data_IF_465585264492
#
_entry.id   IF_465585264492
#
_cell.length_a   1.000
_cell.length_b   1.000
_cell.length_c   1.000
_cell.angle_alpha   90.00
_cell.angle_beta   90.00
_cell.angle_gamma   90.00
#
_symmetry.space_group_name_H-M   'P 1'
#
loop_
_entity.id
_entity.type
_entity.pdbx_description
1 polymer ?
#
# COMPACT_ATOMS: atom_id res chain seq x y z
N UNK A 1 -16.04 28.61 8.33
CA UNK A 1 -15.25 28.09 7.26
C UNK A 1 -14.75 26.83 7.50
N UNK A 2 -15.29 26.09 6.14
CA UNK A 2 -15.54 24.45 6.31
C UNK A 2 -14.31 23.90 5.30
N UNK A 3 -13.61 23.09 5.60
CA UNK A 3 -12.55 22.86 4.86
C UNK A 3 -12.76 20.81 4.79
N UNK A 4 -12.45 20.83 3.13
CA UNK A 4 -13.32 19.25 2.76
C UNK A 4 -11.74 18.99 2.81
N UNK A 5 -10.92 17.78 3.20
CA UNK A 5 -10.28 17.25 2.75
C UNK A 5 -9.65 16.36 1.96
N UNK A 6 -9.25 16.25 0.88
CA UNK A 6 -8.71 15.67 0.27
C UNK A 6 -7.44 15.04 0.54
N UNK A 7 -7.27 13.66 0.31
CA UNK A 7 -5.62 12.71 0.92
C UNK A 7 -5.28 11.96 0.02
N UNK A 8 -4.28 12.59 -1.10
CA UNK A 8 -3.56 11.97 -1.88
C UNK A 8 -1.80 11.50 -1.52
N UNK A 9 -1.53 10.43 -1.16
CA UNK A 9 -0.39 9.78 -0.55
C UNK A 9 -0.03 9.18 -1.82
N UNK A 10 1.28 9.87 -2.10
CA UNK A 10 1.96 8.69 -3.69
C UNK A 10 2.57 7.63 -2.84
N UNK A 11 2.20 6.52 -3.32
CA UNK A 11 2.16 5.14 -3.15
C UNK A 11 3.37 4.51 -3.81
N UNK A 12 4.60 4.92 -3.21
CA UNK A 12 6.10 4.74 -3.48
C UNK A 12 6.03 3.24 -3.47
N UNK A 13 5.77 2.10 -4.80
CA UNK A 13 6.61 1.33 -4.84
C UNK A 13 7.71 1.36 -4.24
N UNK A 14 8.20 0.33 -2.73
CA UNK A 14 9.55 0.18 -2.80
C UNK A 14 10.86 -0.64 -3.30
N UNK A 15 11.16 0.61 -3.97
CA UNK A 15 12.57 0.05 -4.85
C UNK A 15 13.20 0.24 -4.25
N UNK A 16 14.43 -0.63 -4.23
CA UNK A 16 16.10 -0.48 -3.35
C UNK A 16 16.91 1.09 -3.66
N UNK A 17 16.18 1.85 -3.00
CA UNK A 17 17.10 3.15 -3.17
C UNK A 17 17.09 3.34 -1.47
N UNK A 18 18.82 3.66 -1.06
CA UNK A 18 19.46 4.20 0.35
C UNK A 18 17.64 4.47 1.10
N UNK A 19 17.63 4.20 2.50
CA UNK A 19 16.75 4.13 3.54
C UNK A 19 17.53 5.87 4.51
N UNK A 20 16.80 6.72 4.24
CA UNK A 20 16.99 7.73 5.32
C UNK A 20 15.81 7.66 6.47
N UNK A 21 16.25 7.70 7.59
CA UNK A 21 15.66 6.99 8.82
C UNK A 21 14.40 7.83 9.30
N UNK A 22 13.44 6.61 8.73
CA UNK A 22 12.22 7.14 9.29
C UNK A 22 10.83 8.20 8.80
N UNK A 23 10.23 7.96 8.37
CA UNK A 23 8.70 8.89 8.33
C UNK A 23 8.97 9.48 6.97
N UNK A 24 7.69 10.34 6.39
CA UNK A 24 8.36 11.49 5.09
C UNK A 24 9.15 12.11 6.01
N UNK A 25 10.12 13.53 5.22
CA UNK A 25 10.53 14.49 6.09
C UNK A 25 9.63 15.76 6.39
N UNK A 26 10.28 16.46 7.86
CA UNK A 26 9.47 17.02 8.68
C UNK A 26 9.22 18.15 8.00
N UNK A 27 9.11 18.61 6.10
CA UNK A 27 9.48 19.92 6.19
C UNK A 27 8.16 19.93 5.46
N UNK A 28 6.96 20.93 6.10
CA UNK A 28 5.59 20.91 5.45
C UNK A 28 5.51 22.37 5.00
N UNK A 29 4.82 22.95 3.90
CA UNK A 29 4.11 23.74 3.20
C UNK A 29 3.03 23.37 3.73
N UNK A 30 2.99 24.83 3.87
CA UNK A 30 1.37 25.07 4.37
C UNK A 30 0.34 26.51 3.58
N UNK A 31 -0.10 26.02 2.48
CA UNK A 31 -0.77 27.03 1.61
C UNK A 31 -2.00 27.33 2.58
N UNK A 32 -2.23 28.82 2.50
CA UNK A 32 -3.68 29.58 3.27
C UNK A 32 -4.45 30.29 2.02
N UNK A 33 -5.34 30.28 2.66
CA UNK A 33 -6.15 31.60 1.61
C UNK A 33 -6.00 32.76 2.36
N UNK A 34 -5.78 32.79 3.74
CA UNK A 34 -5.86 34.14 4.24
C UNK A 34 -5.00 33.89 5.79
N UNK A 35 -3.95 34.68 5.83
CA UNK A 35 -3.32 34.63 7.25
C UNK A 35 -3.39 34.61 8.62
N UNK A 36 -5.02 35.03 8.71
CA UNK A 36 -6.00 34.41 9.54
C UNK A 36 -6.40 32.64 9.97
N UNK A 37 -6.08 32.32 8.86
CA UNK A 37 -6.23 30.56 9.08
C UNK A 37 -5.33 30.25 9.59
N UNK A 38 -4.17 30.52 9.85
CA UNK A 38 -3.34 30.10 11.17
C UNK A 38 -3.81 30.43 12.07
N UNK A 39 -4.75 31.36 13.00
CA UNK A 39 -5.31 31.54 14.06
C UNK A 39 -6.63 30.69 14.58
N UNK A 40 -7.61 30.57 13.49
CA UNK A 40 -9.07 29.62 13.50
C UNK A 40 -8.15 28.36 13.33
N UNK A 41 -7.97 27.43 12.59
CA UNK A 41 -6.77 26.68 12.81
C UNK A 41 -5.63 25.74 13.51
N UNK A 42 -5.35 26.54 14.88
CA UNK A 42 -4.55 27.13 15.06
C UNK A 42 -4.10 25.61 16.39
N UNK A 43 -5.22 24.66 16.66
CA UNK A 43 -5.14 23.69 17.15
C UNK A 43 -4.72 22.49 16.38
N UNK A 44 -5.24 22.46 14.99
CA UNK A 44 -4.28 21.39 14.49
C UNK A 44 -3.49 21.63 13.91
N UNK A 45 -2.88 22.88 13.66
CA UNK A 45 -1.44 23.52 13.26
C UNK A 45 -0.33 23.00 13.93
N UNK A 46 -0.61 23.09 15.33
CA UNK A 46 0.11 23.04 17.04
C UNK A 46 0.11 21.54 17.58
N UNK A 47 -1.08 20.92 16.75
CA UNK A 47 -1.05 19.19 16.98
C UNK A 47 0.45 19.03 16.15
N UNK A 48 0.77 19.35 14.74
CA UNK A 48 1.45 18.90 14.05
C UNK A 48 2.66 19.56 14.31
N UNK A 49 2.86 20.74 14.49
CA UNK A 49 4.45 21.30 14.96
C UNK A 49 4.76 20.43 16.61
N UNK A 50 3.46 20.45 17.32
CA UNK A 50 4.65 19.99 18.44
C UNK A 50 5.08 18.01 17.50
N UNK A 51 4.42 17.43 16.73
CA UNK A 51 4.97 16.10 16.54
C UNK A 51 6.44 16.49 15.54
N UNK A 52 6.48 17.92 15.44
CA UNK A 52 8.16 17.51 15.05
C UNK A 52 8.31 18.27 13.14
N UNK A 53 7.26 18.44 12.87
CA UNK A 53 6.78 19.33 11.54
C UNK A 53 7.26 20.53 11.19
N UNK A 54 8.06 20.55 10.36
CA UNK A 54 8.70 22.43 10.07
C UNK A 54 7.31 22.96 9.60
N UNK A 55 7.14 23.85 9.82
CA UNK A 55 5.80 24.16 9.24
C UNK A 55 6.25 25.73 8.50
N UNK A 56 6.28 25.72 7.47
CA UNK A 56 6.15 26.99 6.53
C UNK A 56 4.53 27.58 5.98
N UNK A 57 4.25 28.63 6.57
CA UNK A 57 3.13 29.79 5.87
C UNK A 57 3.44 30.43 4.61
N UNK A 58 2.43 29.83 3.86
CA UNK A 58 2.63 30.63 2.66
C UNK A 58 1.40 30.80 2.04
N UNK A 59 0.89 31.86 1.65
CA UNK A 59 -0.15 32.21 0.47
C UNK A 59 -0.29 31.75 -0.51
N UNK A 60 -1.51 30.97 -1.02
CA UNK A 60 -1.39 30.30 -2.27
C UNK A 60 -1.38 30.98 -3.41
N UNK A 61 -1.18 32.36 -3.43
CA UNK A 61 -1.13 33.09 -4.34
C UNK A 61 0.28 34.00 -4.42
N UNK A 62 1.20 33.86 -3.76
CA UNK A 62 2.34 33.98 -3.43
C UNK A 62 3.22 33.75 -5.05
N UNK A 63 3.84 34.86 -5.71
CA UNK A 63 4.45 34.69 -6.82
C UNK A 63 5.82 33.78 -6.30
N UNK A 64 6.45 34.30 -5.28
CA UNK A 64 7.83 32.95 -4.86
C UNK A 64 7.60 31.76 -4.65
N UNK A 65 6.42 30.94 -4.83
CA UNK A 65 5.98 29.76 -4.36
C UNK A 65 6.91 29.06 -5.46
N UNK A 66 7.31 28.08 -4.46
CA UNK A 66 8.57 26.91 -5.70
C UNK A 66 8.04 25.83 -4.50
N UNK A 67 7.42 24.49 -5.06
CA UNK A 67 7.92 23.10 -4.85
C UNK A 67 9.32 21.94 -5.07
N UNK A 68 9.41 22.39 -6.63
CA UNK A 68 10.59 22.08 -7.35
C UNK A 68 11.22 22.58 -7.33
N UNK A 69 12.75 23.27 -7.05
CA UNK A 69 14.11 23.70 -7.49
C UNK A 69 15.19 22.72 -8.27
N UNK A 70 15.48 23.34 -9.64
CA UNK A 70 16.57 22.42 -9.85
C UNK A 70 16.15 20.87 -9.60
N UNK A 71 15.25 20.35 -9.58
CA UNK A 71 15.37 18.79 -9.80
C UNK A 71 15.18 18.56 -8.33
N UNK A 72 15.20 19.23 -7.28
CA UNK A 72 14.68 18.65 -6.41
C UNK A 72 14.27 19.09 -5.37
N UNK A 73 13.01 18.29 -4.65
CA UNK A 73 12.09 18.70 -3.56
C UNK A 73 12.44 19.64 -2.54
N UNK A 74 11.91 20.37 -2.33
CA UNK A 74 11.83 22.01 -1.47
C UNK A 74 11.34 21.32 -0.06
N UNK A 75 10.05 20.76 -0.30
CA UNK A 75 9.35 20.64 0.78
C UNK A 75 8.57 18.50 0.73
N UNK A 76 8.85 18.19 1.57
CA UNK A 76 8.42 16.68 1.60
C UNK A 76 6.79 16.65 1.77
N UNK A 77 5.96 17.52 2.25
CA UNK A 77 4.53 17.47 2.29
C UNK A 77 4.05 18.98 2.28
N UNK A 78 2.87 18.73 1.37
CA UNK A 78 1.93 20.12 1.01
C UNK A 78 0.91 19.71 2.05
N UNK A 79 0.57 21.13 2.71
CA UNK A 79 -1.11 20.92 2.84
C UNK A 79 -1.55 21.90 1.96
N UNK A 80 -3.29 21.70 1.66
CA UNK A 80 -3.54 22.85 0.79
C UNK A 80 -4.49 23.83 1.51
N UNK A 81 -5.07 24.45 2.51
CA UNK A 81 -5.99 25.58 2.63
C UNK A 81 -6.27 26.74 2.77
N UNK A 82 -6.59 26.25 1.43
CA UNK A 82 -6.99 27.58 0.32
C UNK A 82 -8.24 27.05 -0.65
N UNK A 83 -9.55 27.05 -0.27
CA UNK A 83 -10.71 26.06 -0.86
C UNK A 83 -10.59 27.09 -2.53
N UNK A 84 -10.49 28.24 -2.46
CA UNK A 84 -11.42 29.28 -3.19
C UNK A 84 -10.20 29.80 -4.19
N UNK A 85 -9.03 28.81 -4.32
CA UNK A 85 -8.19 29.30 -5.14
C UNK A 85 -8.35 29.14 -6.30
N UNK A 86 -8.24 30.23 -7.44
CA UNK A 86 -8.33 29.92 -8.92
C UNK A 86 -6.94 30.16 -9.32
N UNK A 87 -5.92 30.76 -9.35
CA UNK A 87 -4.74 30.32 -9.75
C UNK A 87 -3.78 30.02 -8.41
N UNK A 88 -2.60 28.67 -8.68
CA UNK A 88 -1.72 28.83 -7.57
C UNK A 88 -0.59 29.78 -7.95
N UNK A 89 0.37 30.71 -7.46
CA UNK A 89 1.25 31.69 -7.28
C UNK A 89 2.54 30.94 -7.93
N UNK A 90 3.60 31.53 -8.56
CA UNK A 90 5.19 31.30 -8.88
C UNK A 90 4.95 29.73 -9.98
N UNK A 91 5.49 28.93 -9.67
CA UNK A 91 5.70 27.80 -10.57
C UNK A 91 4.61 26.74 -9.68
N UNK A 92 3.87 26.82 -9.18
CA UNK A 92 2.36 25.68 -8.60
C UNK A 92 1.89 25.90 -9.88
N UNK A 93 1.79 24.36 -10.39
CA UNK A 93 0.14 24.06 -10.95
C UNK A 93 -0.11 22.39 -10.88
N UNK A 94 -1.46 22.54 -11.02
CA UNK A 94 -1.93 21.07 -11.06
C UNK A 94 -0.89 19.88 -11.37
N UNK A 95 -0.45 20.18 -12.67
CA UNK A 95 0.46 19.02 -12.75
C UNK A 95 1.68 19.28 -12.26
N UNK A 96 2.38 20.28 -11.45
CA UNK A 96 3.49 20.06 -10.66
C UNK A 96 3.14 19.86 -9.44
N UNK A 97 1.96 19.75 -8.78
CA UNK A 97 1.32 18.78 -7.59
C UNK A 97 1.28 17.20 -7.93
N UNK A 98 1.10 17.29 -8.93
CA UNK A 98 0.91 15.62 -9.57
C UNK A 98 2.48 14.53 -9.49
N UNK A 99 3.18 15.68 -10.09
CA UNK A 99 4.65 15.47 -10.41
C UNK A 99 5.48 15.26 -8.76
N UNK A 100 4.80 16.23 -8.24
CA UNK A 100 5.18 15.97 -6.84
C UNK A 100 4.72 14.22 -5.97
N UNK A 101 3.53 14.29 -5.91
CA UNK A 101 2.41 13.27 -5.38
C UNK A 101 3.45 11.84 -5.88
N UNK A 102 3.46 11.93 -7.60
CA UNK A 102 4.63 11.02 -8.16
C UNK A 102 5.96 10.75 -7.59
N UNK A 103 6.50 12.27 -7.11
CA UNK A 103 8.02 12.11 -6.27
C UNK A 103 7.67 11.06 -5.10
N UNK A 104 6.68 10.98 -4.68
CA UNK A 104 6.69 10.05 -3.48
C UNK A 104 6.21 11.49 -1.59
N UNK A 105 6.23 12.34 -2.65
CA UNK A 105 5.40 13.47 -1.46
C UNK A 105 4.31 13.41 -0.89
N UNK A 106 3.49 13.63 0.03
CA UNK A 106 2.37 13.53 0.82
C UNK A 106 1.32 14.87 0.00
N UNK A 107 0.21 14.80 0.27
CA UNK A 107 -0.43 16.17 -0.08
C UNK A 107 -1.93 16.09 0.37
N UNK A 108 -2.39 16.77 1.29
CA UNK A 108 -3.33 17.36 1.97
C UNK A 108 -4.22 18.57 1.82
N UNK A 109 -5.42 18.40 1.08
CA UNK A 109 -6.07 19.71 0.66
C UNK A 109 -6.91 19.58 1.49
N UNK A 110 -7.69 20.45 1.35
CA UNK A 110 -8.90 21.21 1.88
C UNK A 110 -9.85 21.94 0.92
N UNK A 111 -10.71 21.67 0.79
CA UNK A 111 -12.06 22.45 -0.22
C UNK A 111 -13.01 23.07 0.60
N UNK A 112 -13.81 24.03 -0.03
CA UNK A 112 -15.48 24.19 0.52
C UNK A 112 -16.21 24.26 -0.31
N UNK A 113 -17.19 24.73 0.14
CA UNK A 113 -18.57 25.09 -1.20
C UNK A 113 -17.96 26.25 -1.71
N UNK A 114 -17.31 26.87 -1.94
CA UNK A 114 -16.43 28.19 -2.55
C UNK A 114 -14.79 27.30 -2.94
N UNK A 115 -15.13 25.99 -3.58
CA UNK A 115 -13.97 25.06 -4.12
C UNK A 115 -13.71 25.65 -6.05
N UNK A 116 -12.29 26.35 -6.00
CA UNK A 116 -11.84 26.50 -6.91
C UNK A 116 -11.45 25.65 -8.09
N UNK A 117 -11.28 25.73 -9.50
CA UNK A 117 -11.02 25.00 -10.33
C UNK A 117 -9.68 24.04 -10.53
N UNK A 118 -8.30 24.42 -10.02
CA UNK A 118 -7.48 23.80 -9.79
C UNK A 118 -7.84 22.74 -8.63
N UNK A 119 -8.14 22.90 -7.49
CA UNK A 119 -8.41 21.83 -6.64
C UNK A 119 -9.50 21.04 -7.13
N UNK A 120 -10.44 21.08 -7.75
CA UNK A 120 -11.46 20.30 -8.63
C UNK A 120 -10.60 19.41 -9.88
N UNK A 121 -9.37 20.44 -10.63
CA UNK A 121 -8.69 19.51 -11.82
C UNK A 121 -7.58 18.49 -10.55
N UNK A 122 -7.05 18.52 -9.64
CA UNK A 122 -6.20 17.73 -8.53
C UNK A 122 -6.92 16.82 -8.47
N UNK A 123 -8.33 17.05 -7.91
CA UNK A 123 -9.09 16.18 -7.67
C UNK A 123 -9.49 14.51 -8.59
N UNK A 124 -10.19 15.23 -9.97
CA UNK A 124 -10.40 14.50 -10.95
C UNK A 124 -8.88 13.68 -11.51
N UNK A 125 -7.73 14.08 -11.69
CA UNK A 125 -6.05 13.70 -11.98
C UNK A 125 -6.60 12.57 -11.03
N UNK A 126 -6.75 12.69 -9.25
CA UNK A 126 -6.75 11.72 -8.16
C UNK A 126 -7.97 10.72 -8.42
N UNK A 127 -8.87 10.46 -9.23
CA UNK A 127 -9.81 9.25 -9.79
C UNK A 127 -11.13 10.24 -8.59
N UNK A 128 -11.34 11.28 -7.79
CA UNK A 128 -12.26 11.87 -7.31
C UNK A 128 -12.40 13.14 -7.28
N UNK A 129 -14.05 12.78 -8.32
CA UNK A 129 -14.94 14.36 -8.78
C UNK A 129 -15.41 15.37 -7.40
N UNK A 130 -15.41 16.51 -7.64
CA UNK A 130 -15.83 17.28 -6.76
C UNK A 130 -16.91 18.00 -7.44
N UNK A 131 -18.32 18.03 -6.26
CA UNK A 131 -19.28 18.85 -7.40
C UNK A 131 -18.69 19.91 -7.43
N UNK A 132 -19.77 20.57 -7.71
CA UNK A 132 -19.65 22.46 -8.73
C UNK A 132 -19.68 23.38 -7.47
N UNK A 133 -18.72 24.70 -7.63
CA UNK A 133 -18.90 25.77 -6.50
C UNK A 133 -20.24 26.04 -6.54
N UNK A 134 -20.36 26.17 -5.07
CA UNK A 134 -21.59 27.25 -4.58
C UNK A 134 -22.71 25.71 -4.16
N UNK A 135 -22.05 24.86 -4.52
CA UNK A 135 -22.59 23.58 -4.07
C UNK A 135 -22.16 23.07 -2.70
N UNK A 136 -23.50 22.06 -2.04
CA UNK A 136 -23.13 21.56 -0.75
C UNK A 136 -23.55 20.66 -0.08
N UNK A 137 -23.31 20.08 0.54
CA UNK A 137 -24.00 18.33 1.06
C UNK A 137 -24.86 19.31 1.97
N UNK A 138 -26.10 18.52 1.85
CA UNK A 138 -27.52 18.80 2.90
C UNK A 138 -28.20 17.50 3.05
N UNK A 139 -28.27 17.64 4.11
CA UNK A 139 -29.12 16.40 4.66
C UNK A 139 -30.14 16.78 6.21
N UNK A 140 -31.21 16.70 5.40
CA UNK A 140 -32.50 16.79 6.51
C UNK A 140 -33.15 16.50 7.68
N UNK A 141 -32.37 15.35 7.70
CA UNK A 141 -32.85 14.46 8.53
C UNK A 141 -31.43 14.24 9.71
N UNK A 142 -29.84 14.54 9.35
CA UNK A 142 -29.44 14.12 10.73
C UNK A 142 -28.61 15.99 10.16
N UNK A 143 -28.90 16.71 10.53
CA UNK A 143 -28.30 18.46 11.19
C UNK A 143 -28.36 18.49 12.12
N UNK A 144 -27.07 19.48 13.01
CA UNK A 144 -27.10 19.85 13.72
C UNK A 144 -28.02 21.34 14.54
N UNK A 145 -28.24 21.85 15.48
CA UNK A 145 -29.29 23.06 15.65
C UNK A 145 -28.07 23.68 15.66
N UNK A 146 -26.88 23.97 15.49
CA UNK A 146 -26.22 25.26 15.17
C UNK A 146 -26.39 25.58 13.73
N UNK A 147 -26.82 25.02 12.58
CA UNK A 147 -26.95 24.91 11.31
C UNK A 147 -27.69 26.41 11.36
N UNK A 148 -27.50 27.41 9.92
CA UNK A 148 -28.83 28.36 10.21
C UNK A 148 -29.75 28.63 9.44
N UNK A 149 -30.02 27.03 9.22
CA UNK A 149 -31.37 26.87 8.49
C UNK A 149 -31.27 26.39 6.97
N UNK A 150 -30.32 26.11 6.64
CA UNK A 150 -30.53 25.43 5.12
C UNK A 150 -29.91 23.80 5.34
N UNK A 151 -29.96 23.24 6.32
CA UNK A 151 -29.46 21.99 6.90
C UNK A 151 -28.04 21.44 6.35
N UNK A 152 -27.05 22.19 6.28
CA UNK A 152 -25.79 22.58 5.60
C UNK A 152 -24.37 21.64 6.22
N UNK A 153 -25.06 22.11 7.76
CA UNK A 153 -24.06 20.96 8.77
C UNK A 153 -24.44 19.72 9.13
N UNK A 154 -23.73 18.98 8.82
CA UNK A 154 -24.12 17.53 8.97
C UNK A 154 -23.33 17.08 9.90
N UNK A 155 -24.45 16.12 10.87
CA UNK A 155 -23.57 15.07 11.83
C UNK A 155 -23.64 13.57 11.21
N UNK A 156 -21.87 13.49 11.01
CA UNK A 156 -21.99 11.92 10.26
C UNK A 156 -21.85 11.14 11.39
N UNK A 157 -22.87 9.73 10.95
CA UNK A 157 -22.41 8.36 12.53
C UNK A 157 -21.05 8.19 11.86
N UNK A 158 -20.59 8.03 13.15
CA UNK A 158 -19.18 7.01 13.55
C UNK A 158 -19.72 5.54 12.67
N UNK A 159 -20.61 5.18 11.71
CA UNK A 159 -20.77 4.16 11.30
C UNK A 159 -20.57 3.92 10.28
N UNK A 160 -20.37 5.13 9.46
CA UNK A 160 -20.10 5.57 8.02
C UNK A 160 -18.47 5.57 7.73
N UNK A 161 -17.99 5.10 8.56
CA UNK A 161 -16.82 5.69 9.31
C UNK A 161 -15.86 4.55 8.31
N UNK A 162 -15.08 4.61 7.76
CA UNK A 162 -14.33 3.35 7.35
C UNK A 162 -13.43 2.58 8.64
N UNK A 163 -13.66 1.22 8.54
CA UNK A 163 -13.41 -0.05 9.51
C UNK A 163 -11.55 -0.46 9.41
N UNK A 164 -11.11 0.85 9.67
CA UNK A 164 -9.43 0.83 9.30
C UNK A 164 -9.06 1.71 10.45
N UNK A 165 -8.41 0.72 11.58
CA UNK A 165 -7.94 1.31 13.13
C UNK A 165 -6.72 2.63 12.62
N UNK A 166 -5.67 1.90 11.52
CA UNK A 166 -4.14 2.10 10.91
C UNK A 166 -5.14 3.61 10.72
N UNK A 167 -5.72 4.41 9.62
CA UNK A 167 -6.01 5.04 9.48
C UNK A 167 -7.04 6.32 10.34
N UNK A 168 -8.56 5.80 10.63
CA UNK A 168 -9.10 6.58 11.37
C UNK A 168 -8.75 6.56 12.95
N UNK A 169 -8.17 5.61 13.49
CA UNK A 169 -7.68 5.95 14.87
C UNK A 169 -8.54 4.47 15.66
N UNK A 170 -8.43 5.02 16.97
CA UNK A 170 -9.65 4.40 17.78
C UNK A 170 -10.74 4.91 17.31
N UNK A 171 -11.92 4.38 16.82
CA UNK A 171 -13.17 4.72 16.66
C UNK A 171 -14.06 5.73 17.60
N UNK A 172 -14.30 6.75 17.27
CA UNK A 172 -14.09 8.17 18.14
C UNK A 172 -16.08 7.86 18.75
N UNK A 173 -16.02 8.24 19.87
CA UNK A 173 -17.34 7.93 20.64
C UNK A 173 -17.76 9.14 20.31
N UNK A 174 -17.83 10.49 19.86
CA UNK A 174 -18.73 11.49 19.70
C UNK A 174 -18.92 11.13 18.10
N UNK A 175 -20.18 11.90 17.57
CA UNK A 175 -20.74 12.21 16.10
C UNK A 175 -19.39 13.74 15.51
N UNK A 176 -19.01 12.68 14.08
CA UNK A 176 -18.59 13.85 13.33
C UNK A 176 -19.41 14.95 12.66
N UNK A 177 -18.68 16.33 12.45
CA UNK A 177 -19.87 17.32 12.04
C UNK A 177 -18.59 17.56 10.34
N UNK A 178 -19.27 18.00 9.50
CA UNK A 178 -19.24 17.81 8.00
C UNK A 178 -20.14 19.29 7.45
N UNK A 179 -19.28 20.06 7.04
CA UNK A 179 -19.97 21.10 6.30
C UNK A 179 -18.60 21.50 5.07
N UNK A 180 -19.97 21.20 3.96
CA UNK A 180 -18.38 21.03 2.71
C UNK A 180 -19.35 20.52 0.94
N UNK A 181 -18.73 21.08 0.35
CA UNK A 181 -18.85 20.22 -0.84
C UNK A 181 -18.54 18.72 -0.88
N UNK A 182 -19.61 18.16 -1.63
CA UNK A 182 -19.39 16.76 -1.63
C UNK A 182 -18.60 16.43 -2.87
N UNK A 183 -18.12 15.18 -2.54
CA UNK A 183 -17.10 14.45 -3.32
C UNK A 183 -17.76 13.06 -4.11
N UNK A 184 -16.89 12.74 -5.32
CA UNK A 184 -17.53 11.23 -5.21
C UNK A 184 -16.31 10.90 -5.96
N UNK A 185 -16.26 8.98 -5.29
CA UNK A 185 -15.12 8.83 -6.05
C UNK A 185 -15.58 7.87 -7.45
N UNK A 186 -14.52 7.54 -8.06
CA UNK A 186 -14.29 6.84 -9.47
C UNK A 186 -14.17 5.44 -8.67
N UNK A 187 -15.55 4.58 -9.43
CA UNK A 187 -15.59 3.04 -9.07
C UNK A 187 -14.81 1.70 -9.57
N UNK A 188 -14.05 2.58 -10.42
CA UNK A 188 -13.10 1.72 -11.63
C UNK A 188 -11.62 2.10 -10.95
N UNK A 189 -11.21 2.93 -9.60
CA UNK A 189 -10.17 3.01 -9.98
C UNK A 189 -10.28 2.43 -7.98
N UNK A 190 -8.96 1.17 -7.97
CA UNK A 190 -9.01 0.51 -6.70
C UNK A 190 -8.26 0.88 -5.44
N UNK A 191 -7.38 1.97 -6.19
CA UNK A 191 -6.43 2.95 -4.70
C UNK A 191 -7.23 3.93 -4.13
N UNK A 192 -8.92 4.55 -4.35
CA UNK A 192 -9.59 5.39 -3.48
C UNK A 192 -9.99 4.53 -2.67
N UNK A 193 -9.88 5.25 -0.99
CA UNK A 193 -10.70 4.97 -0.12
C UNK A 193 -11.56 5.52 0.62
N UNK A 194 -12.62 5.26 0.41
CA UNK A 194 -13.76 5.89 0.75
C UNK A 194 -13.78 6.07 2.96
N UNK A 195 -13.38 7.25 3.04
CA UNK A 195 -12.68 7.21 4.91
C UNK A 195 -14.62 7.43 5.64
N UNK A 196 -15.28 8.47 5.18
CA UNK A 196 -15.98 8.86 5.62
C UNK A 196 -17.12 9.41 4.73
N UNK A 197 -18.34 8.29 5.08
CA UNK A 197 -19.26 8.21 3.86
C UNK A 197 -20.50 9.22 4.46
N UNK A 198 -21.42 9.51 3.39
CA UNK A 198 -22.43 10.56 3.80
C UNK A 198 -23.88 9.65 4.82
N UNK A 199 -24.89 9.93 4.69
CA UNK A 199 -26.29 9.11 5.46
C UNK A 199 -26.62 8.77 4.44
N UNK A 200 -28.21 7.86 4.57
CA UNK A 200 -28.71 7.38 3.20
C UNK A 200 -29.11 8.73 2.72
N UNK A 201 -29.92 9.64 3.80
CA UNK A 201 -30.27 11.01 3.12
C UNK A 201 -29.34 12.21 3.01
N UNK A 202 -28.52 12.10 3.02
CA UNK A 202 -27.70 13.03 2.03
C UNK A 202 -28.04 13.32 0.97
N UNK A 203 -27.46 14.50 0.44
CA UNK A 203 -27.22 14.33 -1.29
C UNK A 203 -26.81 16.09 -1.13
N UNK A 204 -25.44 16.17 -2.72
CA UNK A 204 -24.96 17.11 -2.74
C UNK A 204 -25.44 18.08 -3.99
N UNK A 205 -26.37 19.25 -3.55
CA UNK A 205 -26.69 19.96 -4.20
C UNK A 205 -26.58 21.73 -4.15
N UNK A 206 -27.25 22.61 -4.91
CA UNK A 206 -27.50 23.73 -4.44
C UNK A 206 -28.40 23.88 -3.99
N UNK A 207 -27.74 25.06 -2.22
CA UNK A 207 -29.06 24.76 -1.48
C UNK A 207 -30.24 25.97 -1.83
N UNK A 208 -29.92 26.70 -2.94
CA UNK A 208 -31.04 27.78 -2.62
C UNK A 208 -31.68 27.70 -4.22
N UNK A 209 -30.94 26.62 -4.53
CA UNK A 209 -32.13 26.17 -6.28
C UNK A 209 -32.79 24.80 -6.06
N UNK A 210 -34.03 24.82 -6.74
CA UNK A 210 -34.59 23.53 -6.71
C UNK A 210 -33.91 22.66 -7.61
N UNK A 211 -33.78 21.65 -7.56
CA UNK A 211 -33.72 19.95 -7.70
C UNK A 211 -34.16 20.02 -8.81
N UNK A 212 -33.12 20.15 -10.30
CA UNK A 212 -33.99 19.83 -11.42
C UNK A 212 -33.53 18.83 -12.12
N UNK A 213 -32.27 18.30 -11.66
CA UNK A 213 -31.45 17.34 -12.27
C UNK A 213 -31.04 16.34 -11.37
N UNK A 214 -30.51 15.04 -11.68
CA UNK A 214 -30.00 14.24 -10.41
C UNK A 214 -28.78 14.72 -9.87
N UNK A 215 -28.73 14.93 -8.61
CA UNK A 215 -27.48 15.45 -7.85
C UNK A 215 -26.53 14.70 -7.95
N UNK A 216 -25.36 15.06 -8.06
CA UNK A 216 -23.66 14.49 -8.30
C UNK A 216 -23.58 13.44 -7.46
N UNK A 217 -23.88 14.06 -6.21
CA UNK A 217 -23.57 12.46 -4.96
C UNK A 217 -24.67 12.90 -3.79
N UNK A 218 -25.17 11.32 -3.95
CA UNK A 218 -26.47 11.00 -3.00
C UNK A 218 -26.27 10.03 -2.54
N UNK A 219 -26.58 10.18 -0.99
CA UNK A 219 -26.14 9.16 -0.29
C UNK A 219 -25.27 8.90 0.85
N UNK A 220 -24.81 7.20 0.59
CA UNK A 220 -23.49 6.91 1.00
C UNK A 220 -22.21 7.14 0.27
N UNK A 221 -22.59 7.19 -1.24
CA UNK A 221 -21.77 7.45 -2.43
C UNK A 221 -21.04 9.03 -1.86
N UNK A 222 -21.44 9.71 -1.11
CA UNK A 222 -21.04 10.79 -1.04
C UNK A 222 -20.05 11.12 0.36
N UNK A 223 -19.15 11.18 -0.12
CA UNK A 223 -17.39 11.16 0.65
C UNK A 223 -17.57 12.77 1.16
N UNK A 224 -17.34 12.48 2.86
CA UNK A 224 -17.40 13.47 3.51
C UNK A 224 -15.94 13.38 4.38
N UNK A 225 -15.21 14.66 4.15
CA UNK A 225 -14.03 14.64 5.24
C UNK A 225 -13.79 16.04 6.04
N UNK A 226 -14.59 15.31 6.89
CA UNK A 226 -14.03 16.34 8.25
C UNK A 226 -14.44 17.66 8.48
N UNK A 227 -15.37 18.44 9.03
CA UNK A 227 -15.10 20.03 9.26
C UNK A 227 -14.80 20.67 10.75
N UNK A 228 -14.84 21.46 10.84
CA UNK A 228 -14.91 21.90 12.28
C UNK A 228 -16.25 22.61 12.86
N UNK A 229 -16.86 22.30 13.92
CA UNK A 229 -17.42 23.01 14.97
C UNK A 229 -18.81 22.55 15.41
N UNK A 230 -19.50 22.60 16.37
CA UNK A 230 -20.82 22.47 17.27
C UNK A 230 -21.42 23.01 18.16
N UNK A 231 -22.19 23.64 18.47
CA UNK A 231 -23.27 23.60 19.60
C UNK A 231 -23.97 22.98 20.59
N UNK A 232 -24.59 21.83 19.73
CA UNK A 232 -24.87 20.58 20.53
C UNK A 232 -23.78 19.53 20.81
N UNK A 233 -22.84 19.47 20.88
CA UNK A 233 -21.96 18.41 21.43
C UNK A 233 -20.72 19.29 21.90
N UNK A 234 -20.09 19.57 23.63
CA UNK A 234 -19.17 20.45 24.28
C UNK A 234 -17.68 20.00 23.30
N UNK A 235 -17.54 18.59 22.52
CA UNK A 235 -16.63 17.94 22.25
C UNK A 235 -16.81 17.12 21.04
N UNK A 236 -16.52 17.08 19.99
CA UNK A 236 -17.14 16.67 18.60
C UNK A 236 -15.59 15.48 18.87
N UNK A 237 -16.30 14.46 17.95
CA UNK A 237 -15.07 13.54 17.35
C UNK A 237 -13.81 14.10 16.23
N UNK A 238 -14.25 15.44 15.98
CA UNK A 238 -13.09 15.86 14.76
C UNK A 238 -12.24 15.63 15.30
N UNK A 239 -11.70 16.39 16.19
CA UNK A 239 -9.38 16.29 16.35
C UNK A 239 -9.46 14.98 16.72
N UNK A 240 -9.59 13.86 16.66
CA UNK A 240 -9.32 13.05 17.45
C UNK A 240 -8.80 12.10 15.36
N UNK A 241 -10.18 12.52 15.20
CA UNK A 241 -10.17 12.15 13.52
C UNK A 241 -8.88 12.91 12.56
N UNK A 242 -9.18 14.02 13.15
CA UNK A 242 -8.27 14.97 12.06
C UNK A 242 -6.63 14.43 12.24
N UNK A 243 -6.66 14.36 14.14
CA UNK A 243 -5.30 14.00 14.41
C UNK A 243 -5.13 12.48 13.45
N UNK A 244 -5.86 11.48 13.41
CA UNK A 244 -5.78 10.36 13.31
C UNK A 244 -5.10 10.29 11.73
N UNK A 245 -5.91 10.77 11.01
CA UNK A 245 -5.88 10.94 9.39
C UNK A 245 -4.31 11.83 9.19
N UNK A 246 -4.01 12.81 9.48
CA UNK A 246 -2.50 13.72 9.85
C UNK A 246 -1.47 12.79 9.84
N UNK A 247 -1.71 11.70 10.71
CA UNK A 247 -0.53 10.73 11.19
C UNK A 247 -0.45 9.76 9.94
N UNK A 248 -2.03 9.03 9.50
CA UNK A 248 -1.33 8.44 8.12
C UNK A 248 -1.04 9.10 7.23
N UNK A 249 -1.38 10.28 6.77
CA UNK A 249 -1.23 10.79 5.39
C UNK A 249 0.66 11.17 5.40
N UNK A 250 0.94 11.35 6.74
CA UNK A 250 2.53 12.18 6.57
C UNK A 250 3.20 10.48 7.27
N UNK A 251 2.77 9.77 6.78
CA UNK A 251 3.62 8.16 7.17
C UNK A 251 4.38 8.15 8.78
N UNK A 252 3.34 8.74 9.36
CA UNK A 252 3.84 8.45 10.79
C UNK A 252 3.12 7.14 11.20
N UNK A 253 1.90 6.59 10.87
CA UNK A 253 1.21 5.25 10.90
C UNK A 253 1.07 4.74 9.61
N UNK A 254 1.00 3.20 10.29
CA UNK A 254 0.62 2.02 8.65
C UNK A 254 1.51 1.91 8.07
N UNK A 255 2.54 2.54 7.95
CA UNK A 255 4.04 2.18 7.42
C UNK A 255 5.46 1.12 7.52
N UNK A 256 4.71 0.19 6.79
CA UNK A 256 5.71 -1.06 6.95
C UNK A 256 6.78 -0.97 5.81
N UNK A 257 7.74 -1.71 6.38
CA UNK A 257 9.31 -2.16 5.17
C UNK A 257 9.65 -3.62 5.31
N UNK A 258 9.79 -3.90 4.17
CA UNK A 258 10.96 -5.48 4.15
C UNK A 258 12.28 -5.19 4.40
N UNK A 259 12.46 -6.10 5.59
CA UNK A 259 14.15 -6.02 5.64
C UNK A 259 14.73 -7.19 4.76
N UNK A 260 15.70 -7.56 5.70
CA UNK A 260 16.74 -8.82 4.93
C UNK A 260 15.57 -10.04 4.27
N UNK A 261 15.86 -10.15 3.36
CA UNK A 261 15.25 -11.70 2.53
C UNK A 261 16.68 -12.49 2.33
N UNK A 262 15.97 -14.01 3.36
CA UNK A 262 17.06 -14.85 2.65
C UNK A 262 15.96 -16.32 2.57
N UNK A 263 17.05 -17.06 1.51
CA UNK A 263 16.24 -18.29 1.07
C UNK A 263 17.32 -19.32 0.90
N UNK A 264 17.30 -20.24 1.43
CA UNK A 264 18.22 -21.42 1.29
C UNK A 264 17.67 -22.84 1.37
N UNK A 265 18.66 -24.07 1.19
CA UNK A 265 18.71 -25.64 1.23
C UNK A 265 17.84 -25.88 2.97
N UNK A 266 17.05 -26.61 3.35
CA UNK A 266 17.02 -27.04 4.59
C UNK A 266 18.19 -27.78 5.13
N UNK A 267 18.69 -26.96 6.08
CA UNK A 267 20.29 -27.84 6.53
C UNK A 267 21.00 -27.28 5.98
N UNK A 268 21.33 -25.74 5.10
CA UNK A 268 22.20 -25.15 4.84
C UNK A 268 22.01 -23.79 5.15
N UNK A 269 22.82 -22.61 5.57
CA UNK A 269 23.09 -20.73 5.84
C UNK A 269 22.93 -20.33 4.40
N UNK A 270 23.30 -20.73 3.22
CA UNK A 270 23.78 -19.95 2.14
C UNK A 270 22.98 -20.15 1.15
N UNK A 271 22.58 -19.13 0.40
CA UNK A 271 21.54 -19.67 -0.79
C UNK A 271 22.85 -20.17 -1.85
N UNK A 272 22.06 -21.41 -2.91
CA UNK A 272 22.71 -22.33 -3.64
C UNK A 272 22.52 -21.36 -4.52
N UNK A 273 23.81 -21.47 -5.65
CA UNK A 273 23.40 -21.22 -6.94
C UNK A 273 22.23 -21.42 -7.77
N UNK A 274 21.66 -22.64 -7.97
CA UNK A 274 20.66 -23.25 -8.33
C UNK A 274 20.17 -24.31 -7.72
N UNK A 275 18.62 -24.23 -7.41
CA UNK A 275 18.14 -25.42 -6.68
C UNK A 275 17.57 -26.80 -7.58
N UNK A 276 17.44 -27.86 -7.21
CA UNK A 276 16.92 -29.06 -7.86
C UNK A 276 15.84 -28.73 -7.71
N UNK A 277 14.85 -29.36 -8.74
CA UNK A 277 13.80 -30.18 -8.62
C UNK A 277 13.39 -30.41 -7.59
N UNK A 278 12.72 -30.54 -6.85
CA UNK A 278 11.90 -31.38 -5.53
C UNK A 278 12.66 -31.28 -4.30
N UNK A 279 14.02 -29.73 -4.10
CA UNK A 279 14.40 -29.46 -2.99
C UNK A 279 13.73 -29.12 -2.20
N UNK A 280 14.25 -29.40 -0.20
CA UNK A 280 13.44 -28.84 0.18
C UNK A 280 14.30 -27.28 0.48
N UNK A 281 13.17 -26.39 0.77
CA UNK A 281 13.22 -24.81 0.65
C UNK A 281 12.93 -23.85 1.92
N UNK A 282 13.41 -23.32 2.58
CA UNK A 282 13.03 -22.30 3.46
C UNK A 282 13.64 -21.00 3.40
N UNK A 283 12.09 -20.23 3.17
CA UNK A 283 12.49 -19.57 2.82
C UNK A 283 11.62 -18.28 4.17
N UNK A 284 12.71 -17.38 4.48
CA UNK A 284 12.54 -16.27 5.75
C UNK A 284 12.61 -14.88 5.19
N UNK A 285 11.71 -13.87 5.82
CA UNK A 285 11.82 -12.64 5.44
C UNK A 285 11.52 -11.23 6.56
N UNK A 286 12.31 -10.73 6.68
CA UNK A 286 12.22 -9.66 7.82
C UNK A 286 11.13 -8.79 7.53
N UNK A 287 9.98 -8.23 8.35
CA UNK A 287 9.07 -7.11 8.10
C UNK A 287 9.03 -6.32 9.15
N UNK A 288 9.06 -4.98 9.23
CA UNK A 288 9.04 -3.78 9.76
C UNK A 288 7.92 -3.19 9.56
N UNK A 289 7.25 -2.80 10.92
CA UNK A 289 6.66 -1.45 11.12
C UNK A 289 7.03 -0.56 12.05
N UNK A 290 6.81 0.83 11.55
CA UNK A 290 7.08 2.03 11.86
C UNK A 290 6.27 2.08 13.08
N UNK A 291 6.73 2.30 14.06
CA UNK A 291 6.07 2.85 15.42
C UNK A 291 6.66 3.95 15.92
N UNK A 292 6.08 5.04 16.21
CA UNK A 292 6.93 6.26 17.28
C UNK A 292 8.30 6.59 16.76
N UNK A 293 8.68 6.52 15.57
CA UNK A 293 10.30 6.62 14.59
C UNK A 293 10.86 5.44 15.06
N UNK A 294 10.12 4.66 15.86
CA UNK A 294 11.21 3.16 15.69
C UNK A 294 10.82 2.03 14.96
N UNK A 295 11.62 1.25 14.48
CA UNK A 295 11.65 0.13 13.35
C UNK A 295 11.06 -1.10 14.27
N UNK A 296 9.73 -1.65 14.56
CA UNK A 296 9.52 -2.91 15.83
C UNK A 296 9.05 -3.91 14.57
N UNK A 297 8.96 -5.24 14.67
CA UNK A 297 8.67 -6.50 14.17
C UNK A 297 7.41 -6.53 14.08
N UNK A 298 6.62 -6.46 12.83
CA UNK A 298 5.14 -6.49 12.23
C UNK A 298 4.94 -7.80 13.17
N UNK A 299 3.28 -7.91 12.98
CA UNK A 299 2.38 -9.12 13.68
C UNK A 299 1.48 -8.84 12.61
N UNK A 300 1.53 -9.85 11.77
CA UNK A 300 0.68 -10.32 10.76
C UNK A 300 0.18 -11.51 10.39
N UNK A 301 -0.73 -12.04 10.71
CA UNK A 301 -1.50 -13.40 10.47
C UNK A 301 -1.35 -14.04 9.29
N UNK A 302 -1.70 -13.12 8.33
CA UNK A 302 -1.99 -13.75 7.31
C UNK A 302 -1.26 -13.01 5.62
N UNK A 303 0.35 -12.97 6.04
CA UNK A 303 1.37 -12.89 5.16
C UNK A 303 1.53 -14.15 4.43
N UNK A 304 1.04 -14.07 3.05
CA UNK A 304 1.43 -15.18 1.88
C UNK A 304 2.63 -15.37 1.16
N UNK A 305 3.66 -16.24 0.65
CA UNK A 305 4.43 -16.54 -0.15
C UNK A 305 3.90 -16.89 -0.91
N UNK A 306 4.14 -16.45 -2.57
CA UNK A 306 3.84 -17.23 -3.78
C UNK A 306 5.08 -17.82 -4.12
N UNK A 307 5.23 -18.67 -4.87
CA UNK A 307 6.38 -19.32 -5.90
C UNK A 307 5.65 -19.63 -7.11
N UNK A 308 6.39 -17.99 -8.08
CA UNK A 308 5.77 -17.93 -9.12
C UNK A 308 6.66 -18.48 -10.20
N UNK A 309 5.91 -18.49 -11.23
CA UNK A 309 6.84 -18.35 -13.01
C UNK A 309 5.86 -17.29 -13.88
N UNK A 310 5.10 -18.07 -14.37
CA UNK A 310 3.75 -16.94 -14.81
C UNK A 310 2.99 -17.03 -14.15
N UNK A 311 2.23 -18.38 -13.59
CA UNK A 311 1.24 -18.34 -12.35
C UNK A 311 2.17 -18.95 -10.91
N UNK A 312 0.98 -18.70 -10.11
CA UNK A 312 2.03 -19.48 -8.78
C UNK A 312 1.32 -20.96 -8.68
N UNK A 313 2.62 -21.52 -8.52
CA UNK A 313 2.90 -22.72 -8.68
C UNK A 313 2.61 -23.29 -7.25
N UNK A 314 3.19 -22.49 -5.84
CA UNK A 314 2.73 -23.15 -4.41
C UNK A 314 2.45 -21.51 -4.18
N UNK A 315 1.47 -21.57 -2.79
CA UNK A 315 0.96 -20.34 -2.14
C UNK A 315 0.67 -20.60 -0.64
N UNK A 316 1.94 -20.20 0.22
CA UNK A 316 1.66 -20.69 1.62
C UNK A 316 1.57 -19.45 2.37
N UNK A 317 1.28 -19.72 3.67
CA UNK A 317 1.07 -18.38 4.43
C UNK A 317 2.74 -18.54 5.09
N UNK A 318 2.94 -17.64 5.82
CA UNK A 318 4.26 -17.38 6.63
C UNK A 318 4.05 -17.18 7.65
N UNK A 319 5.15 -18.65 8.64
CA UNK A 319 5.07 -18.81 10.14
C UNK A 319 5.95 -17.57 11.13
N UNK A 320 5.41 -17.11 11.68
CA UNK A 320 6.03 -15.86 12.49
C UNK A 320 7.39 -16.98 13.48
N UNK A 321 8.27 -16.59 13.35
CA UNK A 321 9.35 -17.29 14.08
C UNK A 321 10.15 -16.37 14.60
N UNK A 322 10.02 -15.74 15.98
CA UNK A 322 10.50 -14.65 16.22
C UNK A 322 10.75 -13.75 15.90
N UNK A 323 11.43 -13.12 15.53
CA UNK A 323 11.59 -11.84 14.48
C UNK A 323 11.56 -11.39 12.72
N UNK A 324 11.64 -13.08 12.59
CA UNK A 324 11.55 -13.50 11.08
C UNK A 324 9.87 -14.20 10.96
N UNK A 325 9.54 -13.85 9.43
CA UNK A 325 8.53 -14.95 8.77
C UNK A 325 9.26 -15.94 7.87
N UNK A 326 8.98 -17.05 7.77
CA UNK A 326 9.30 -18.06 7.67
C UNK A 326 8.53 -19.39 7.09
N UNK A 327 9.08 -20.17 6.49
CA UNK A 327 8.22 -21.37 5.53
C UNK A 327 9.32 -22.30 5.12
N UNK A 328 8.89 -23.50 5.26
CA UNK A 328 9.38 -24.61 4.93
C UNK A 328 8.75 -25.09 3.85
N UNK A 329 9.06 -25.40 2.28
CA UNK A 329 8.21 -26.57 1.05
C UNK A 329 9.06 -26.96 0.68
N UNK A 330 8.56 -27.99 -0.41
CA UNK A 330 8.77 -28.70 -1.61
C UNK A 330 9.17 -27.79 -2.77
N UNK A 331 10.05 -27.73 -3.35
CA UNK A 331 10.33 -27.33 -4.86
C UNK A 331 9.05 -27.97 -5.94
N UNK A 332 8.77 -27.66 -6.59
CA UNK A 332 7.91 -28.41 -7.71
C UNK A 332 8.47 -29.11 -8.79
N UNK A 333 8.05 -30.02 -9.36
CA UNK A 333 8.96 -30.93 -10.27
C UNK A 333 9.30 -30.08 -11.65
N UNK A 334 8.22 -28.86 -11.98
CA UNK A 334 8.71 -28.25 -13.36
C UNK A 334 9.88 -27.44 -12.84
N UNK A 335 11.05 -27.23 -13.55
CA UNK A 335 12.26 -26.73 -13.64
C UNK A 335 11.93 -25.48 -14.45
N UNK A 336 12.76 -24.22 -14.35
CA UNK A 336 13.30 -23.08 -14.79
C UNK A 336 12.87 -21.72 -13.92
N UNK A 337 13.05 -20.77 -14.04
CA UNK A 337 13.55 -19.67 -13.35
C UNK A 337 12.28 -19.37 -12.76
N UNK A 338 11.80 -19.52 -11.39
CA UNK A 338 10.72 -18.85 -10.66
C UNK A 338 11.35 -17.77 -10.02
N UNK A 339 10.17 -16.87 -9.28
CA UNK A 339 10.42 -16.24 -8.41
C UNK A 339 9.91 -16.65 -6.88
N UNK A 340 10.27 -15.74 -5.78
CA UNK A 340 9.35 -16.25 -4.39
C UNK A 340 8.81 -14.78 -4.30
N UNK A 341 7.64 -14.33 -4.46
CA UNK A 341 6.56 -13.37 -4.36
C UNK A 341 5.98 -12.83 -2.93
N UNK A 342 6.29 -12.37 -2.43
CA UNK A 342 5.67 -11.72 -0.98
C UNK A 342 4.69 -10.54 -1.17
N UNK A 343 3.57 -10.44 -1.56
CA UNK A 343 2.37 -9.44 -1.97
C UNK A 343 1.76 -9.00 -0.90
N UNK A 344 1.54 -8.01 0.14
CA UNK A 344 1.15 -7.75 1.44
C UNK A 344 0.55 -6.07 1.11
N UNK A 345 -0.61 -6.40 0.33
CA UNK A 345 -1.88 -5.50 0.55
C UNK A 345 -3.48 -5.30 1.30
N UNK A 346 -2.94 -4.51 2.18
CA UNK A 346 -4.11 -4.13 3.29
C UNK A 346 -4.27 -3.00 3.66
N UNK A 347 -5.81 -2.96 3.86
CA UNK A 347 -6.51 -1.81 4.10
C UNK A 347 -5.47 -0.95 5.16
N UNK A 348 -5.03 0.59 4.73
CA UNK A 348 -4.41 1.24 6.05
C UNK A 348 -3.17 1.32 6.09
N UNK A 349 -2.36 0.21 5.37
CA UNK A 349 -0.98 -0.26 5.23
C UNK A 349 -0.27 -0.38 3.87
N UNK A 350 1.18 0.19 4.51
CA UNK A 350 1.77 0.47 2.95
C UNK A 350 1.83 -1.14 2.10
N UNK A 351 1.80 -0.61 0.93
CA UNK A 351 1.64 -1.90 -0.11
C UNK A 351 3.30 -2.73 -0.10
N UNK A 352 3.46 -3.81 0.44
CA UNK A 352 4.54 -4.36 0.18
C UNK A 352 4.62 -5.68 -0.96
N UNK A 353 5.60 -5.01 -1.37
CA UNK A 353 5.84 -6.39 -2.54
C UNK A 353 7.62 -6.10 -2.80
N UNK A 354 7.85 -7.50 -2.46
CA UNK A 354 9.05 -7.98 -3.26
C UNK A 354 9.29 -9.71 -3.37
N UNK A 355 10.27 -9.51 -4.75
CA UNK A 355 10.51 -10.35 -5.22
C UNK A 355 11.79 -11.00 -5.51
N UNK A 356 12.17 -12.46 -4.91
CA UNK A 356 13.60 -12.75 -5.29
C UNK A 356 13.67 -13.60 -6.47
N UNK A 357 14.52 -13.39 -7.41
CA UNK A 357 14.45 -14.47 -8.40
C UNK A 357 15.38 -15.88 -8.54
N UNK A 358 14.97 -17.05 -8.63
CA UNK A 358 15.11 -17.90 -8.70
C UNK A 358 15.46 -19.07 -9.76
N UNK A 359 17.10 -19.88 -9.88
CA UNK A 359 17.02 -20.97 -10.82
C UNK A 359 16.40 -22.36 -9.93
N UNK A 360 15.58 -22.94 -10.39
CA UNK A 360 15.49 -24.32 -10.44
C UNK A 360 15.69 -24.88 -11.80
N UNK A 361 16.86 -26.16 -11.56
CA UNK A 361 17.39 -26.75 -12.73
C UNK A 361 17.10 -28.11 -12.48
N UNK A 362 17.14 -29.15 -13.53
CA UNK A 362 16.52 -30.50 -12.97
C UNK A 362 17.57 -31.26 -13.05
N UNK A 363 17.77 -32.36 -12.69
CA UNK A 363 18.92 -33.44 -11.79
C UNK A 363 19.90 -33.67 -12.89
N UNK A 364 21.24 -33.73 -12.22
CA UNK A 364 22.23 -33.41 -13.15
C UNK A 364 22.39 -35.51 -13.55
N UNK A 365 22.92 -35.94 -14.52
CA UNK A 365 23.45 -37.08 -14.64
C UNK A 365 23.72 -37.98 -13.08
N UNK A 366 24.64 -37.62 -12.67
CA UNK A 366 25.20 -37.90 -11.44
C UNK A 366 23.93 -37.88 -10.03
N UNK A 367 23.15 -37.62 -10.10
CA UNK A 367 21.78 -37.18 -8.93
C UNK A 367 20.70 -38.36 -9.32
N UNK A 368 20.96 -39.17 -10.04
CA UNK A 368 19.66 -40.08 -10.63
C UNK A 368 20.04 -41.15 -9.31
N UNK A 369 18.95 -42.14 -8.96
CA UNK A 369 19.24 -42.92 -8.51
C UNK A 369 19.56 -44.18 -9.02
N UNK A 370 20.63 -44.83 -8.80
CA UNK A 370 21.46 -45.33 -9.04
C UNK A 370 21.40 -46.66 -8.42
N UNK A 371 21.38 -48.49 -8.55
CA UNK A 371 20.87 -49.78 -7.67
C UNK A 371 19.92 -49.84 -7.84
N UNK A 372 18.58 -49.25 -8.65
CA UNK A 372 17.32 -49.53 -8.14
C UNK A 372 17.27 -51.11 -8.17
N UNK A 373 16.42 -51.83 -6.95
CA UNK A 373 15.79 -53.16 -7.14
C UNK A 373 15.28 -53.47 -8.17
N UNK A 374 14.39 -53.14 -8.95
CA UNK A 374 14.06 -53.45 -10.37
C UNK A 374 14.50 -53.55 -11.01
N UNK A 375 15.87 -53.44 -11.08
CA UNK A 375 16.59 -52.89 -12.22
C UNK A 375 17.93 -54.65 -12.29
N UNK A 376 17.80 -55.27 -11.14
CA UNK A 376 18.99 -56.22 -10.40
C UNK A 376 18.84 -57.27 -11.67
N UNK A 377 18.09 -57.69 -12.51
CA UNK A 377 17.93 -58.76 -13.55
C UNK A 377 18.82 -58.00 -14.60
N UNK A 378 18.82 -57.21 -14.56
CA UNK A 378 19.84 -56.40 -15.85
C UNK A 378 21.23 -56.32 -15.45
N UNK A 379 21.17 -55.81 -14.54
CA UNK A 379 22.88 -55.89 -13.41
C UNK A 379 23.64 -57.46 -13.77
N UNK A 380 22.72 -58.21 -13.15
CA UNK A 380 22.91 -59.61 -13.40
C UNK A 380 23.64 -60.41 -15.16
N UNK A 381 22.31 -59.96 -15.65
CA UNK A 381 22.32 -60.46 -17.18
C UNK A 381 23.85 -59.70 -17.52
N UNK A 382 24.48 -58.77 -17.36
CA UNK A 382 25.53 -57.83 -17.89
C UNK A 382 26.57 -58.90 -17.08
N UNK A 383 26.83 -59.17 -15.89
CA UNK A 383 27.88 -59.32 -15.33
C UNK A 383 27.73 -60.97 -15.79
N UNK A 384 26.97 -61.52 -15.89
CA UNK A 384 26.84 -63.28 -16.53
C UNK A 384 27.64 -63.22 -17.65
N UNK A 385 27.11 -62.30 -18.78
CA UNK A 385 27.48 -62.28 -20.16
C UNK A 385 29.01 -62.21 -19.57
N UNK A 386 29.78 -61.26 -18.96
CA UNK A 386 30.77 -60.83 -18.97
C UNK A 386 31.74 -62.21 -18.24
N UNK A 387 31.60 -62.78 -17.46
CA UNK A 387 31.51 -64.30 -16.93
C UNK A 387 31.83 -65.33 -18.20
N UNK A 388 30.75 -65.29 -18.50
CA UNK A 388 30.69 -66.15 -19.86
C UNK A 388 31.57 -66.00 -21.09
N UNK A 389 31.61 -64.87 -20.86
CA UNK A 389 32.82 -64.19 -22.21
C UNK A 389 34.11 -64.93 -21.74
N UNK A 390 34.50 -64.62 -20.29
CA UNK A 390 35.55 -64.76 -19.92
C UNK A 390 35.87 -66.77 -19.64
N UNK A 391 35.23 -67.30 -19.56
CA UNK A 391 35.33 -68.89 -19.57
C UNK A 391 35.30 -69.40 -20.79
N UNK A 392 34.20 -68.78 -21.52
CA UNK A 392 34.25 -69.40 -23.05
C UNK A 392 35.75 -69.18 -23.73
N UNK A 393 36.23 -67.93 -23.42
CA UNK A 393 37.74 -67.70 -24.40
C UNK A 393 38.67 -68.76 -23.04
N UNK A 394 38.70 -68.83 -22.01
CA UNK A 394 39.33 -69.67 -21.53
C UNK A 394 39.44 -71.01 -22.15
N UNK A 395 38.22 -72.01 -22.03
CA UNK A 395 37.89 -73.38 -22.85
C UNK A 395 38.32 -73.00 -24.21
N UNK A 396 37.77 -72.26 -25.37
CA UNK A 396 38.09 -72.02 -26.28
C UNK A 396 39.82 -72.14 -26.43
N UNK A 397 40.46 -71.58 -26.07
CA UNK A 397 41.70 -71.23 -26.12
C UNK A 397 42.49 -72.54 -25.62
N UNK A 398 42.33 -73.09 -24.70
CA UNK A 398 43.05 -74.10 -24.35
C UNK A 398 41.76 -75.62 -24.86
N UNK A 399 40.97 -75.50 -25.60
CA UNK A 399 40.38 -76.73 -26.23
C UNK A 399 41.19 -77.72 -26.95
N UNK A 400 41.52 -79.00 -26.57
CA UNK A 400 42.34 -79.84 -27.28
C UNK A 400 40.69 -80.82 -27.97
N UNK A 401 40.84 -80.34 -29.17
CA UNK A 401 40.24 -81.22 -30.27
C UNK A 401 40.54 -83.03 -29.98
N UNK A 402 39.41 -84.06 -29.96
CA UNK A 402 39.04 -84.66 -29.48
C UNK A 402 39.59 -85.73 -30.75
N UNK A 403 40.89 -86.45 -31.17
CA UNK A 403 40.96 -87.22 -32.50
C UNK A 403 39.58 -87.87 -32.24
N UNK A 404 39.43 -87.90 -34.25
CA UNK A 404 38.48 -88.80 -34.34
C UNK A 404 38.99 -90.24 -34.57
N UNK A 405 38.24 -91.38 -33.66
CA UNK A 405 38.45 -93.06 -33.64
C UNK A 405 37.56 -92.46 -34.81
N UNK A 406 38.66 -93.34 -35.74
CA UNK A 406 37.78 -94.10 -36.89
C UNK A 406 37.13 -95.49 -36.66
#
# INVERSE_FOLDING_TARGET
>A
MAAVLLLVTGLVAAGAAAAAPGGGGPRTLVLLENMNLKDTHSLFLRGLAERGFDLTFRTADDPGLSLIKYGEFLYDNLVVFSPSVEDFGGNINVETIAAFIDGGGNVLVAASSDIGDPLRELGSECGIEFDEEKTAVVDHHNYDVSDPGQHTLIVADSENLLKAPTIVGKKPHNPILFRGVGMVADPDNPLVLDILTGSSTSYSFFPDKAITQYPHAVGKNTLLIAAEGSQRYPQTGNYELAMALSRWVFKEEGVLRVGEVSHHRVGEKAPPSAYTVTDLVEYSVVIEKLSDGKWVPFDGDDIQLEFVRIDPFVRTFLKKNGGKYSVQFKLPDVYGVFQFKVDYNRLGYTHLYSSTQVSVRPLQHTQYERFIPSAFPYYASAFSMMVGLFLFSIVFLHMKEKEKSD
#
